data_IF_724678221581
#
_entry.id   IF_724678221581
#
_cell.length_a   1.000
_cell.length_b   1.000
_cell.length_c   1.000
_cell.angle_alpha   90.00
_cell.angle_beta   90.00
_cell.angle_gamma   90.00
#
_symmetry.space_group_name_H-M   'P 1'
#
loop_
_entity.id
_entity.type
_entity.pdbx_description
1 polymer ?
#
# COMPACT_ATOMS: atom_id res chain seq x y z
N UNK A 1 -8.02 -17.91 -26.98
CA UNK A 1 -7.64 -17.68 -25.91
C UNK A 1 -6.39 -18.11 -25.79
N UNK A 2 -5.37 -17.51 -25.32
CA UNK A 2 -3.65 -18.02 -25.03
C UNK A 2 -3.65 -19.34 -24.12
N UNK A 3 -2.80 -20.47 -24.79
CA UNK A 3 -2.29 -21.44 -23.77
C UNK A 3 -2.09 -20.87 -21.97
N UNK A 4 -1.95 -21.72 -21.27
CA UNK A 4 -1.77 -21.60 -19.88
C UNK A 4 -0.06 -21.18 -19.81
N UNK A 5 0.49 -22.28 -20.62
CA UNK A 5 1.97 -21.53 -20.42
C UNK A 5 2.19 -20.65 -21.18
N UNK A 6 1.68 -19.76 -22.32
CA UNK A 6 2.00 -19.10 -22.59
C UNK A 6 1.72 -17.74 -21.65
N UNK A 7 0.64 -17.66 -20.93
CA UNK A 7 0.15 -16.82 -19.79
C UNK A 7 0.96 -17.17 -18.80
N UNK A 8 1.55 -18.04 -18.41
CA UNK A 8 2.19 -18.47 -17.40
C UNK A 8 4.06 -17.56 -17.92
N UNK A 9 4.56 -18.04 -18.58
CA UNK A 9 5.43 -17.79 -19.69
C UNK A 9 5.43 -15.82 -19.93
N UNK A 10 4.06 -15.42 -19.61
CA UNK A 10 4.49 -13.57 -20.08
C UNK A 10 3.81 -12.90 -18.91
N UNK A 11 3.40 -13.84 -17.70
CA UNK A 11 4.11 -13.13 -16.23
C UNK A 11 5.65 -12.60 -15.97
N UNK A 12 6.15 -13.56 -16.87
CA UNK A 12 7.67 -13.86 -16.19
C UNK A 12 8.34 -12.00 -17.00
N UNK A 13 7.29 -11.87 -18.10
CA UNK A 13 8.26 -10.95 -19.09
C UNK A 13 8.34 -9.17 -18.30
N UNK A 14 9.73 -9.24 -18.63
CA UNK A 14 10.21 -7.64 -17.87
C UNK A 14 9.55 -6.40 -19.10
N UNK A 15 8.64 -6.09 -18.36
CA UNK A 15 8.44 -4.83 -19.03
C UNK A 15 8.56 -3.01 -18.35
N UNK A 16 8.71 -2.25 -19.28
CA UNK A 16 9.02 -0.85 -18.32
C UNK A 16 7.90 0.32 -18.31
N UNK A 17 8.04 0.48 -17.19
CA UNK A 17 7.25 1.52 -16.45
C UNK A 17 7.66 2.71 -16.32
N UNK A 18 7.27 3.86 -17.35
CA UNK A 18 7.52 5.34 -17.35
C UNK A 18 7.09 6.08 -16.21
N UNK A 19 8.10 6.55 -15.31
CA UNK A 19 8.01 7.77 -14.25
C UNK A 19 8.36 8.95 -14.97
N UNK A 20 7.22 9.61 -14.76
CA UNK A 20 6.82 11.33 -15.69
C UNK A 20 7.06 11.88 -14.21
N UNK A 21 7.95 12.99 -14.07
CA UNK A 21 7.94 13.68 -12.73
C UNK A 21 8.89 14.95 -13.61
N UNK A 22 8.16 15.96 -13.73
CA UNK A 22 8.99 17.26 -14.43
C UNK A 22 8.24 18.09 -13.84
N UNK A 23 9.07 19.69 -13.85
CA UNK A 23 8.75 21.16 -13.55
C UNK A 23 7.51 21.13 -13.87
N UNK A 24 7.29 21.24 -15.05
CA UNK A 24 5.87 21.30 -15.59
C UNK A 24 4.53 20.39 -15.59
N UNK A 25 4.80 19.76 -14.81
CA UNK A 25 3.94 18.68 -13.99
C UNK A 25 2.92 19.32 -12.96
N UNK A 26 4.35 19.93 -12.12
CA UNK A 26 4.10 20.76 -10.38
C UNK A 26 3.08 21.69 -11.01
N UNK A 27 3.49 22.42 -12.00
CA UNK A 27 2.93 23.79 -12.72
C UNK A 27 1.30 23.40 -12.90
N UNK A 28 0.92 22.69 -13.42
CA UNK A 28 -0.01 21.81 -14.12
C UNK A 28 -0.81 21.44 -12.97
N UNK A 29 -0.69 20.59 -11.87
CA UNK A 29 -1.16 20.58 -10.70
C UNK A 29 -1.25 21.05 -10.00
N UNK A 30 -0.53 22.41 -9.33
CA UNK A 30 -1.15 23.72 -9.13
C UNK A 30 -2.55 24.84 -9.89
N UNK A 31 -2.18 24.79 -10.76
CA UNK A 31 -3.38 25.26 -12.22
C UNK A 31 -4.47 24.21 -11.59
N UNK A 32 -4.35 23.00 -11.49
CA UNK A 32 -5.86 22.27 -11.60
C UNK A 32 -5.97 22.33 -9.88
N UNK A 33 -5.31 22.56 -9.02
CA UNK A 33 -5.97 22.66 -8.09
C UNK A 33 -5.78 23.98 -7.26
N UNK A 34 -5.96 25.27 -8.20
CA UNK A 34 -6.87 26.49 -8.12
C UNK A 34 -7.55 26.31 -9.05
N UNK A 35 -7.84 25.54 -9.91
CA UNK A 35 -9.46 25.82 -10.92
C UNK A 35 -10.38 24.98 -9.79
N UNK A 36 -9.69 24.14 -9.41
CA UNK A 36 -10.80 22.92 -8.42
C UNK A 36 -10.86 23.76 -7.39
N UNK A 37 -10.58 25.23 -6.47
CA UNK A 37 -10.53 25.26 -5.24
C UNK A 37 -11.70 26.53 -5.55
N UNK A 38 -11.40 26.67 -6.95
CA UNK A 38 -12.50 27.81 -7.32
C UNK A 38 -13.84 27.47 -7.66
N UNK A 39 -13.80 26.41 -8.30
CA UNK A 39 -15.34 25.19 -8.69
C UNK A 39 -15.98 24.63 -6.83
N UNK A 40 -15.23 24.88 -5.51
CA UNK A 40 -15.38 24.28 -4.45
C UNK A 40 -15.92 25.72 -3.85
N UNK A 41 -15.57 26.58 -4.30
CA UNK A 41 -15.95 27.93 -3.59
C UNK A 41 -17.66 29.07 -4.69
N UNK A 42 -17.06 28.33 -5.56
CA UNK A 42 -18.64 28.63 -6.35
C UNK A 42 -19.49 27.67 -5.92
N UNK A 43 -19.32 26.55 -6.04
CA UNK A 43 -20.54 25.20 -5.86
C UNK A 43 -20.97 25.80 -4.31
N UNK A 44 -20.07 26.20 -3.18
CA UNK A 44 -19.90 26.74 -2.05
C UNK A 44 -21.41 28.07 -1.67
N UNK A 45 -21.11 28.59 -2.45
CA UNK A 45 -21.89 30.35 -2.83
C UNK A 45 -23.28 29.78 -3.03
N UNK A 46 -23.13 29.01 -4.95
CA UNK A 46 -24.63 28.53 -4.91
C UNK A 46 -25.59 27.91 -3.87
N UNK A 47 -24.33 26.60 -2.93
CA UNK A 47 -25.49 26.03 -1.97
C UNK A 47 -25.95 27.11 -0.95
N UNK A 48 -24.92 28.18 -0.43
CA UNK A 48 -25.66 29.41 0.80
C UNK A 48 -26.78 30.23 -0.08
N UNK A 49 -27.02 30.65 -1.52
CA UNK A 49 -28.04 31.26 -2.01
C UNK A 49 -29.02 29.91 -2.00
N UNK A 50 -29.11 28.72 -1.67
CA UNK A 50 -30.20 28.03 -2.25
C UNK A 50 -30.37 27.53 -0.88
N UNK A 51 -29.62 27.85 0.39
CA UNK A 51 -29.62 27.77 1.40
C UNK A 51 -30.23 26.05 1.82
N UNK A 52 -28.76 25.55 1.30
CA UNK A 52 -28.67 23.96 1.52
C UNK A 52 -27.68 24.45 2.67
N UNK A 53 -26.73 25.18 2.60
CA UNK A 53 -26.28 25.31 3.84
C UNK A 53 -26.32 25.64 4.94
N UNK A 54 -26.29 25.02 6.39
CA UNK A 54 -26.65 25.42 8.14
C UNK A 54 -26.36 26.84 8.09
N UNK A 55 -27.20 27.44 9.17
CA UNK A 55 -26.60 28.68 9.71
C UNK A 55 -25.47 28.64 10.42
N UNK A 56 -24.18 29.98 9.62
CA UNK A 56 -22.85 29.78 10.08
C UNK A 56 -21.90 29.12 9.73
N UNK A 57 -22.47 27.94 8.56
CA UNK A 57 -20.92 27.44 7.86
C UNK A 57 -20.16 28.27 7.25
N UNK A 58 -19.22 28.50 7.12
CA UNK A 58 -18.24 29.25 6.36
C UNK A 58 -17.37 28.34 5.39
N UNK A 59 -16.97 28.84 4.15
CA UNK A 59 -16.19 28.04 3.22
C UNK A 59 -14.44 27.93 4.01
N UNK A 60 -14.41 26.39 4.19
CA UNK A 60 -13.16 26.09 4.33
C UNK A 60 -12.42 25.34 2.60
N UNK A 61 -10.97 26.53 2.82
CA UNK A 61 -10.36 25.53 1.57
C UNK A 61 -9.89 24.21 2.02
N UNK A 62 -9.40 23.69 1.31
CA UNK A 62 -8.45 22.27 0.89
C UNK A 62 -7.60 22.54 1.08
N UNK A 63 -6.64 22.27 2.39
CA UNK A 63 -5.63 22.06 2.82
C UNK A 63 -4.74 21.08 1.70
N UNK A 64 -3.36 21.68 1.42
CA UNK A 64 -3.00 20.84 -0.10
C UNK A 64 -1.30 20.73 0.54
N UNK A 65 -0.89 19.56 0.74
CA UNK A 65 0.58 18.98 0.80
C UNK A 65 1.76 20.26 0.49
N UNK A 66 2.31 21.51 0.85
CA UNK A 66 2.99 22.20 0.01
C UNK A 66 4.50 21.95 -0.21
N UNK A 67 4.84 22.45 -1.32
CA UNK A 67 6.57 22.12 -1.34
C UNK A 67 6.70 21.01 -2.69
N UNK A 68 5.69 20.60 -3.07
CA UNK A 68 5.28 19.43 -4.36
C UNK A 68 6.67 20.11 -5.12
N UNK A 69 7.41 19.22 -5.76
CA UNK A 69 8.50 19.19 -6.71
C UNK A 69 8.46 17.95 -7.45
N UNK A 70 9.71 17.99 -8.24
CA UNK A 70 9.97 16.80 -9.42
C UNK A 70 10.73 15.82 -8.40
N UNK A 71 10.68 14.51 -8.93
CA UNK A 71 11.54 13.73 -7.98
C UNK A 71 13.27 14.14 -8.30
N UNK A 72 13.68 14.44 -7.60
CA UNK A 72 15.46 14.56 -7.32
C UNK A 72 16.29 14.20 -8.66
N UNK A 73 17.00 14.70 -9.12
CA UNK A 73 18.29 14.81 -10.26
C UNK A 73 18.48 13.22 -10.43
N UNK A 74 18.84 12.49 -9.42
CA UNK A 74 19.18 10.70 -9.41
C UNK A 74 17.89 9.50 -10.06
N UNK A 75 16.64 10.54 -9.40
CA UNK A 75 15.42 9.87 -9.71
C UNK A 75 14.55 10.14 -11.00
N UNK A 76 15.43 11.39 -11.20
CA UNK A 76 14.42 11.67 -12.94
C UNK A 76 14.65 10.59 -13.92
N UNK A 77 13.60 10.39 -15.04
CA UNK A 77 14.08 9.46 -16.14
C UNK A 77 13.93 8.16 -15.29
N UNK A 78 13.62 8.19 -14.39
CA UNK A 78 13.46 6.84 -13.47
C UNK A 78 12.39 5.80 -14.92
N UNK A 79 12.92 4.68 -15.38
CA UNK A 79 12.15 3.44 -16.04
C UNK A 79 12.15 2.84 -14.69
N UNK A 80 11.19 1.97 -13.99
CA UNK A 80 10.78 0.94 -13.40
C UNK A 80 10.54 0.09 -14.54
N UNK A 81 11.96 -0.92 -14.26
CA UNK A 81 11.51 -2.57 -14.85
C UNK A 81 11.03 -3.24 -13.70
N UNK A 82 9.62 -3.80 -14.44
CA UNK A 82 8.72 -4.91 -13.31
C UNK A 82 8.80 -5.90 -14.25
N UNK A 83 8.06 -7.26 -13.67
CA UNK A 83 6.99 -7.89 -14.35
C UNK A 83 5.98 -7.66 -13.81
N UNK A 84 4.91 -8.08 -14.46
CA UNK A 84 3.47 -8.46 -14.59
C UNK A 84 3.69 -9.06 -13.03
N UNK A 85 4.29 -10.36 -12.68
CA UNK A 85 4.05 -10.70 -11.36
C UNK A 85 4.53 -9.82 -10.28
N UNK A 86 5.66 -8.83 -10.46
CA UNK A 86 5.85 -7.63 -9.26
C UNK A 86 4.91 -7.32 -9.35
N UNK A 87 3.64 -6.28 -10.36
CA UNK A 87 2.38 -5.41 -10.14
C UNK A 87 1.63 -6.46 -9.05
N UNK A 88 1.17 -7.61 -9.61
CA UNK A 88 0.54 -8.28 -8.68
C UNK A 88 0.62 -8.49 -7.39
N UNK A 89 2.08 -8.68 -7.01
CA UNK A 89 2.81 -9.08 -5.93
C UNK A 89 2.31 -7.79 -4.68
N UNK A 90 2.83 -6.45 -5.49
CA UNK A 90 2.35 -5.34 -4.63
C UNK A 90 0.83 -5.07 -4.36
N UNK A 91 0.19 -5.36 -5.55
CA UNK A 91 -1.27 -5.00 -5.05
C UNK A 91 -1.79 -6.64 -4.25
N UNK A 92 -1.76 -7.46 -3.85
CA UNK A 92 -1.90 -8.71 -3.21
C UNK A 92 -1.45 -8.16 -1.91
N UNK A 93 -0.16 -7.67 -1.59
CA UNK A 93 0.55 -7.10 -0.66
C UNK A 93 -0.04 -5.78 0.13
N UNK A 94 -0.56 -4.94 -0.70
CA UNK A 94 -1.48 -3.59 -0.26
C UNK A 94 -2.36 -4.04 0.03
N UNK A 95 -3.04 -4.89 -0.63
CA UNK A 95 -4.79 -5.45 -0.07
C UNK A 95 -5.21 -5.88 0.73
N UNK A 96 -3.95 -7.44 1.10
CA UNK A 96 -4.25 -8.08 2.40
C UNK A 96 -4.62 -7.52 3.69
N UNK A 97 -4.62 -6.37 4.12
CA UNK A 97 -5.19 -5.93 5.19
C UNK A 97 -6.62 -5.41 4.73
N UNK A 98 -7.73 -5.11 3.55
CA UNK A 98 -8.24 -4.31 3.51
C UNK A 98 -9.56 -4.83 4.12
N UNK A 99 -10.74 -4.42 5.02
CA UNK A 99 -11.89 -4.81 5.23
C UNK A 99 -12.67 -5.68 4.04
N UNK A 100 -12.47 -5.54 2.83
CA UNK A 100 -13.51 -5.77 2.06
C UNK A 100 -13.10 -7.53 1.66
N UNK A 101 -12.34 -8.24 1.91
CA UNK A 101 -11.59 -9.33 1.94
C UNK A 101 -11.70 -10.75 3.03
N UNK A 102 -12.12 -10.35 4.37
CA UNK A 102 -11.72 -10.92 5.26
C UNK A 102 -12.31 -12.48 5.59
N UNK A 103 -13.33 -12.98 4.67
CA UNK A 103 -13.64 -14.04 3.97
C UNK A 103 -13.00 -14.20 2.44
N UNK A 104 -12.21 -13.77 2.07
CA UNK A 104 -11.56 -14.11 0.52
C UNK A 104 -9.81 -13.76 -0.03
N UNK A 105 -9.67 -13.08 1.24
CA UNK A 105 -7.88 -12.39 0.94
C UNK A 105 -7.31 -13.21 0.27
N UNK A 106 -7.17 -14.66 -0.16
CA UNK A 106 -6.59 -14.91 -0.99
C UNK A 106 -7.01 -15.66 -2.18
N UNK A 107 -8.30 -15.25 -2.37
CA UNK A 107 -9.16 -15.61 -3.93
C UNK A 107 -9.26 -14.07 -4.31
N UNK A 108 -8.82 -13.19 -3.48
CA UNK A 108 -8.77 -11.20 -3.87
C UNK A 108 -7.46 -11.34 -4.01
N UNK A 109 -6.20 -11.77 -3.70
CA UNK A 109 -4.60 -11.65 -4.59
C UNK A 109 -4.72 -12.26 -5.67
N UNK A 110 -5.42 -13.69 -6.00
CA UNK A 110 -5.61 -14.46 -7.54
C UNK A 110 -6.86 -13.42 -8.18
N UNK A 111 -7.47 -13.15 -7.68
CA UNK A 111 -8.84 -12.24 -8.38
C UNK A 111 -8.16 -11.31 -8.82
N UNK A 112 -6.83 -10.68 -8.76
CA UNK A 112 -6.33 -9.53 -9.04
C UNK A 112 -5.37 -10.07 -10.62
N UNK A 113 -4.97 -11.62 -10.98
CA UNK A 113 -4.60 -11.42 -11.91
C UNK A 113 -5.77 -11.62 -13.60
N UNK A 114 -6.80 -11.28 -12.93
CA UNK A 114 -6.99 -10.51 -14.10
C UNK A 114 -6.67 -9.16 -14.98
N UNK A 115 -5.98 -8.78 -13.84
CA UNK A 115 -5.35 -7.18 -14.32
C UNK A 115 -3.75 -7.40 -15.38
N UNK A 116 -3.35 -8.80 -15.10
CA UNK A 116 -2.17 -9.13 -15.37
C UNK A 116 -3.04 -9.46 -16.80
N UNK A 117 -3.56 -10.15 -17.13
CA UNK A 117 -4.28 -10.37 -18.43
C UNK A 117 -4.75 -8.79 -19.20
N UNK A 118 -5.56 -7.91 -18.43
CA UNK A 118 -5.10 -6.67 -18.91
C UNK A 118 -4.96 -5.63 -19.44
N UNK A 119 -2.93 -6.07 -19.20
CA UNK A 119 -1.63 -5.79 -19.53
C UNK A 119 -1.34 -6.51 -20.95
N UNK A 120 -0.15 -5.79 -21.56
CA UNK A 120 0.36 -6.55 -22.61
C UNK A 120 1.99 -5.79 -22.69
N UNK A 121 3.05 -6.36 -22.96
CA UNK A 121 3.88 -5.36 -23.56
C UNK A 121 3.73 -4.68 -25.07
N UNK A 122 4.25 -3.88 -25.14
CA UNK A 122 4.48 -3.05 -26.76
C UNK A 122 5.71 -3.82 -27.25
N UNK A 123 5.70 -3.61 -28.40
CA UNK A 123 7.25 -3.79 -29.52
C UNK A 123 8.68 -3.30 -28.80
N UNK A 124 8.14 -2.18 -27.99
CA UNK A 124 9.55 -2.06 -27.53
C UNK A 124 9.89 -2.21 -25.78
N UNK A 125 8.84 -2.75 -25.31
CA UNK A 125 8.82 -3.78 -24.18
C UNK A 125 8.47 -2.85 -23.02
N UNK A 126 7.36 -1.40 -23.26
CA UNK A 126 6.41 -0.77 -22.62
C UNK A 126 5.38 -1.31 -22.42
N UNK A 127 5.18 -0.88 -20.64
CA UNK A 127 2.93 -1.57 -20.58
C UNK A 127 2.71 -1.03 -21.18
N UNK A 128 1.14 -1.16 -21.80
CA UNK A 128 0.25 -1.21 -22.59
C UNK A 128 -1.09 -2.16 -21.78
N UNK A 129 -2.18 -1.49 -21.91
CA UNK A 129 -3.63 -2.44 -22.29
C UNK A 129 -3.76 -3.45 -23.07
N UNK A 130 -3.61 -4.60 -22.63
CA UNK A 130 -4.23 -5.73 -23.85
C UNK A 130 -5.47 -5.14 -24.69
N UNK A 131 -5.79 -6.37 -25.49
CA UNK A 131 -6.91 -6.12 -26.39
C UNK A 131 -8.36 -7.15 -25.53
N UNK A 132 -7.50 -7.71 -24.45
CA UNK A 132 -8.78 -8.09 -23.36
C UNK A 132 -9.43 -7.08 -22.91
N UNK A 133 -8.31 -5.76 -21.80
CA UNK A 133 -7.93 -5.09 -21.57
C UNK A 133 -8.77 -3.66 -21.73
N UNK A 134 -8.92 -3.43 -22.75
CA UNK A 134 -9.52 -2.41 -23.62
C UNK A 134 -11.15 -2.87 -23.29
N UNK A 135 -11.46 -4.42 -23.65
CA UNK A 135 -12.60 -4.44 -23.32
C UNK A 135 -13.52 -4.21 -22.17
N UNK A 136 -12.30 -5.04 -20.88
CA UNK A 136 -13.06 -4.78 -19.95
C UNK A 136 -13.36 -3.36 -19.33
N UNK A 137 -11.57 -2.42 -19.61
CA UNK A 137 -12.34 -0.99 -19.78
C UNK A 137 -13.73 -0.32 -19.66
N UNK A 138 -14.42 -1.12 -20.50
CA UNK A 138 -15.58 -0.72 -20.53
C UNK A 138 -16.45 -0.57 -19.69
N UNK A 139 -16.44 -1.32 -18.79
CA UNK A 139 -17.61 -1.96 -17.77
C UNK A 139 -16.78 -1.92 -16.38
N UNK A 140 -15.32 -2.14 -15.88
CA UNK A 140 -14.88 -1.94 -14.99
C UNK A 140 -13.75 -0.69 -14.91
N UNK A 141 -13.71 -0.11 -15.39
CA UNK A 141 -12.51 1.87 -15.46
C UNK A 141 -12.63 1.75 -14.43
N UNK A 142 -13.41 1.72 -12.94
CA UNK A 142 -13.06 2.15 -12.01
C UNK A 142 -12.10 1.69 -10.64
N UNK A 143 -12.45 0.69 -10.82
CA UNK A 143 -12.04 -0.18 -10.11
C UNK A 143 -10.70 -0.77 -10.22
N UNK A 144 -10.57 -1.30 -11.89
CA UNK A 144 -9.32 -1.59 -11.98
C UNK A 144 -8.36 -0.23 -12.30
N UNK A 145 -8.57 1.34 -12.72
CA UNK A 145 -7.81 1.92 -12.32
C UNK A 145 -6.90 2.26 -10.65
N UNK A 146 -8.14 2.09 -10.32
CA UNK A 146 -7.60 2.75 -8.47
C UNK A 146 -6.67 1.32 -7.55
N UNK A 147 -7.01 -0.17 -8.40
CA UNK A 147 -6.09 -1.34 -7.82
C UNK A 147 -4.77 -0.97 -8.70
N UNK A 148 -4.91 -0.98 -9.94
CA UNK A 148 -3.69 -1.02 -10.72
C UNK A 148 -3.19 0.11 -10.61
N UNK A 149 -3.44 1.11 -10.38
CA UNK A 149 -2.92 2.70 -9.53
C UNK A 149 -2.55 2.52 -8.56
N UNK A 150 -2.61 1.78 -7.55
CA UNK A 150 -1.99 1.26 -5.67
C UNK A 150 -1.01 1.14 -6.36
N UNK A 151 -0.94 -0.44 -6.91
CA UNK A 151 0.04 -1.33 -7.55
C UNK A 151 0.99 -1.25 -7.96
N UNK A 152 1.60 -0.13 -9.20
CA UNK A 152 2.18 0.98 -9.25
C UNK A 152 3.04 1.88 -8.40
N UNK A 153 1.89 2.74 -7.72
CA UNK A 153 2.83 3.36 -7.32
C UNK A 153 3.51 2.94 -5.77
N UNK A 154 2.51 1.81 -5.45
CA UNK A 154 3.75 0.56 -4.39
C UNK A 154 5.11 0.27 -5.22
N UNK A 155 4.91 -0.04 -6.57
CA UNK A 155 6.26 -0.52 -6.50
C UNK A 155 7.11 0.81 -7.49
N UNK A 156 6.91 1.34 -7.67
CA UNK A 156 7.33 3.10 -7.87
C UNK A 156 8.10 3.50 -6.49
N UNK A 157 7.17 3.41 -5.26
CA UNK A 157 7.73 3.77 -4.29
C UNK A 157 8.86 3.16 -3.94
N UNK A 158 8.67 1.82 -3.69
CA UNK A 158 9.72 0.71 -3.31
C UNK A 158 11.32 1.13 -3.79
N UNK A 159 11.11 0.78 -5.43
CA UNK A 159 12.18 1.59 -6.61
C UNK A 159 12.71 2.74 -5.85
N UNK A 160 11.79 4.11 -5.81
CA UNK A 160 12.33 5.49 -5.07
C UNK A 160 13.11 5.20 -3.94
N UNK A 161 12.35 4.80 -3.34
CA UNK A 161 12.91 4.28 -1.19
C UNK A 161 14.06 3.73 -1.66
N UNK A 162 14.20 2.81 -2.08
CA UNK A 162 15.52 2.06 -2.23
C UNK A 162 16.70 2.46 -2.49
N UNK A 163 16.43 3.69 -3.87
CA UNK A 163 17.88 4.51 -4.24
C UNK A 163 17.79 5.39 -3.30
N UNK A 164 16.81 5.97 -2.58
CA UNK A 164 17.27 6.98 -1.62
C UNK A 164 17.53 6.63 -0.04
N UNK A 165 17.57 5.07 0.33
CA UNK A 165 17.83 4.34 1.29
C UNK A 165 18.56 2.67 1.06
N UNK A 166 19.74 2.61 0.56
CA UNK A 166 20.04 1.73 -0.23
C UNK A 166 19.95 0.32 1.00
N UNK A 167 20.58 0.76 1.83
CA UNK A 167 20.62 0.60 2.82
C UNK A 167 19.68 -0.48 4.15
N UNK A 168 18.37 0.30 4.01
CA UNK A 168 17.32 -0.06 5.00
C UNK A 168 16.71 -0.57 3.96
N UNK A 169 15.51 -1.20 5.11
CA UNK A 169 14.57 -2.11 4.81
C UNK A 169 13.04 -1.00 4.61
N UNK A 170 12.38 -1.59 3.74
CA UNK A 170 11.28 -0.58 3.35
C UNK A 170 10.05 -1.51 2.96
N UNK A 171 8.79 -0.85 4.24
CA UNK A 171 8.10 -1.40 4.73
C UNK A 171 6.54 -0.90 4.92
N UNK A 172 5.72 -1.30 3.18
CA UNK A 172 4.85 -0.21 3.02
C UNK A 172 3.24 -0.87 3.79
N UNK A 173 2.71 0.01 4.20
CA UNK A 173 1.58 -0.08 4.77
C UNK A 173 0.46 0.15 4.69
N UNK A 174 -1.05 -0.26 4.78
CA UNK A 174 -2.31 0.74 4.75
C UNK A 174 -2.22 1.88 5.58
N UNK A 175 -2.60 2.48 5.53
CA UNK A 175 -2.26 4.18 6.10
C UNK A 175 -3.44 4.35 7.40
N UNK A 176 -4.68 3.69 6.47
CA UNK A 176 -6.22 3.63 7.66
C UNK A 176 -5.92 2.79 8.22
N UNK A 177 -5.36 1.49 8.45
CA UNK A 177 -5.41 0.61 9.26
C UNK A 177 -4.38 1.23 10.07
N UNK A 178 -2.86 2.06 10.09
CA UNK A 178 -2.32 2.05 10.58
C UNK A 178 -2.59 3.39 11.85
N UNK A 179 -3.42 4.59 11.20
CA UNK A 179 -3.82 5.06 12.13
C UNK A 179 -5.40 4.68 12.71
N UNK A 180 -6.03 3.49 12.50
CA UNK A 180 -6.99 3.13 13.29
C UNK A 180 -6.62 2.85 14.75
N UNK A 181 -5.17 2.74 15.17
CA UNK A 181 -4.58 2.13 15.89
C UNK A 181 -4.90 3.08 17.07
N UNK A 182 -4.93 4.51 16.97
CA UNK A 182 -5.34 5.70 17.32
C UNK A 182 -6.16 6.53 17.09
N UNK A 183 -6.76 6.35 16.13
CA UNK A 183 -8.23 7.52 16.07
C UNK A 183 -9.28 6.56 15.34
N UNK A 184 -10.40 7.44 15.92
CA UNK A 184 -11.32 7.06 15.06
C UNK A 184 -11.97 7.69 13.79
N UNK A 185 -11.69 7.52 12.63
CA UNK A 185 -11.35 7.47 11.06
C UNK A 185 -12.83 7.59 10.56
N UNK A 186 -14.24 7.07 10.78
CA UNK A 186 -14.99 6.78 10.06
C UNK A 186 -16.42 7.33 11.26
N UNK A 187 -17.48 7.45 10.78
CA UNK A 187 -18.94 7.45 11.04
C UNK A 187 -19.42 6.21 11.89
N UNK A 188 -18.90 5.17 11.29
CA UNK A 188 -19.16 4.04 11.71
C UNK A 188 -19.25 3.35 13.59
N UNK A 189 -18.03 4.48 13.54
CA UNK A 189 -17.03 4.60 15.03
C UNK A 189 -18.61 4.61 16.06
N UNK A 190 -19.73 3.86 16.17
CA UNK A 190 -21.19 4.42 17.18
C UNK A 190 -20.83 5.12 18.65
N UNK A 191 -19.80 5.83 18.94
CA UNK A 191 -19.64 6.54 20.28
C UNK A 191 -19.63 7.82 19.98
N UNK A 192 -20.39 8.83 20.40
CA UNK A 192 -20.32 10.53 20.53
C UNK A 192 -19.27 11.31 20.61
N UNK A 193 -17.91 10.58 20.55
CA UNK A 193 -16.54 11.70 20.78
C UNK A 193 -16.25 11.84 19.03
N UNK A 194 -15.39 12.92 18.86
CA UNK A 194 -15.39 13.33 17.69
C UNK A 194 -14.54 12.71 16.65
N UNK A 195 -14.75 12.54 15.81
CA UNK A 195 -14.29 11.50 14.55
C UNK A 195 -13.30 12.73 14.34
N UNK A 196 -11.99 12.39 13.33
CA UNK A 196 -11.08 13.42 12.97
C UNK A 196 -11.59 14.85 11.88
N UNK A 197 -12.94 14.35 11.44
CA UNK A 197 -13.41 15.64 10.62
C UNK A 197 -12.63 15.69 9.71
N UNK A 198 -11.54 15.27 9.30
CA UNK A 198 -11.07 15.24 7.80
C UNK A 198 -10.75 14.33 7.00
N UNK A 199 -12.11 13.88 5.84
CA UNK A 199 -12.22 12.64 5.25
C UNK A 199 -10.97 12.41 4.20
N UNK A 200 -10.20 13.22 3.97
CA UNK A 200 -8.45 13.03 3.14
C UNK A 200 -7.68 12.05 4.10
N UNK A 201 -6.87 11.46 3.95
CA UNK A 201 -5.89 10.61 4.05
C UNK A 201 -5.29 10.13 2.73
N UNK A 202 -4.00 9.82 3.35
CA UNK A 202 -2.95 8.76 2.37
C UNK A 202 -3.29 7.94 2.27
N UNK A 203 -2.98 6.51 1.39
CA UNK A 203 -3.42 5.15 0.83
C UNK A 203 -2.39 4.42 1.69
N UNK A 204 -1.54 4.64 1.85
CA UNK A 204 -0.30 4.04 2.06
C UNK A 204 0.67 4.65 3.04
N UNK A 205 1.27 4.07 4.00
CA UNK A 205 2.45 4.37 4.65
C UNK A 205 3.62 3.98 3.94
N UNK A 206 5.14 4.54 3.75
CA UNK A 206 6.41 3.60 3.92
C UNK A 206 6.98 3.72 4.69
N UNK A 207 7.74 3.14 5.40
CA UNK A 207 8.53 3.32 6.82
C UNK A 207 9.27 2.72 6.20
N UNK A 208 10.76 3.60 6.17
CA UNK A 208 12.33 3.26 6.18
C UNK A 208 12.81 3.13 7.19
N UNK A 209 13.43 2.03 7.03
CA UNK A 209 14.29 1.66 8.68
C UNK A 209 15.36 0.69 8.80
N UNK A 210 16.38 0.76 9.26
CA UNK A 210 17.03 -0.30 9.44
C UNK A 210 17.44 -0.49 11.00
N UNK A 211 18.38 -1.99 11.47
CA UNK A 211 18.00 -1.88 13.17
C UNK A 211 19.20 -0.84 13.93
N UNK A 212 18.85 0.01 14.52
CA UNK A 212 19.55 0.95 15.63
C UNK A 212 19.64 2.15 14.78
N UNK A 213 18.24 2.30 13.99
CA UNK A 213 18.40 3.64 13.77
C UNK A 213 16.78 3.96 13.71
N UNK A 214 16.76 5.37 13.88
CA UNK A 214 15.16 6.18 13.59
C UNK A 214 14.28 5.61 12.26
N UNK A 215 12.94 4.79 11.95
CA UNK A 215 12.67 5.06 11.64
C UNK A 215 12.02 6.36 10.34
N UNK A 216 11.99 6.67 9.43
CA UNK A 216 11.50 7.59 8.33
C UNK A 216 10.37 7.28 7.81
N UNK A 217 9.14 7.93 7.97
CA UNK A 217 8.44 7.97 7.05
C UNK A 217 7.39 8.53 6.35
N UNK A 218 7.62 7.92 5.18
CA UNK A 218 6.19 9.49 3.92
C UNK A 218 5.02 8.37 3.62
N UNK A 219 3.96 9.43 3.65
CA UNK A 219 2.64 8.90 3.53
C UNK A 219 2.76 8.67 2.07
N UNK A 220 2.06 7.77 1.80
CA UNK A 220 2.10 7.87 -0.09
C UNK A 220 0.29 7.55 -0.75
N UNK A 221 0.04 8.87 -1.36
CA UNK A 221 -1.22 9.23 -2.09
C UNK A 221 -1.03 8.95 -3.31
N UNK A 222 -2.12 7.98 -3.55
CA UNK A 222 -2.11 7.37 -4.98
C UNK A 222 -3.21 7.45 -5.58
N UNK A 223 -3.40 7.80 -7.22
CA UNK A 223 -4.83 7.11 -8.26
C UNK A 223 -4.23 6.72 -9.14
N UNK A 224 -4.98 5.97 -10.28
CA UNK A 224 -5.33 5.55 -11.06
C UNK A 224 -6.48 6.23 -12.43
N UNK A 225 -6.43 6.14 -13.57
CA UNK A 225 -6.77 6.47 -14.77
C UNK A 225 -7.01 5.91 -15.71
N UNK A 226 -8.21 5.50 -16.42
CA UNK A 226 -8.12 5.21 -17.82
C UNK A 226 -8.61 6.34 -18.61
N UNK A 227 -7.94 7.51 -18.44
CA UNK A 227 -8.41 8.42 -19.21
C UNK A 227 -7.30 9.75 -19.45
N UNK A 228 -7.66 10.84 -19.95
CA UNK A 228 -6.70 11.63 -20.69
C UNK A 228 -6.05 12.44 -19.20
N UNK A 229 -4.10 12.72 -20.32
CA UNK A 229 -3.32 13.21 -19.27
C UNK A 229 -4.12 14.91 -18.12
N UNK A 230 -4.77 14.92 -18.57
CA UNK A 230 -5.80 16.46 -17.27
C UNK A 230 -6.42 15.98 -16.63
N UNK A 231 -6.67 14.91 -16.28
CA UNK A 231 -7.52 13.87 -14.70
C UNK A 231 -6.20 13.39 -14.12
N UNK A 232 -4.70 13.54 -14.65
CA UNK A 232 -3.69 13.19 -14.12
C UNK A 232 -3.46 14.05 -13.05
N UNK A 233 -3.67 15.82 -13.65
CA UNK A 233 -3.07 16.81 -13.07
C UNK A 233 -4.02 16.93 -11.20
N UNK A 234 -5.27 16.87 -11.93
CA UNK A 234 -6.63 16.95 -10.89
C UNK A 234 -6.54 15.45 -9.73
N UNK A 235 -5.63 14.48 -10.39
CA UNK A 235 -5.88 13.47 -9.37
C UNK A 235 -4.35 13.61 -8.58
N UNK A 236 -3.51 14.30 -8.98
CA UNK A 236 -1.99 14.81 -7.91
C UNK A 236 -2.69 15.81 -7.60
N UNK A 237 -3.38 16.89 -7.59
CA UNK A 237 -3.84 17.93 -6.63
C UNK A 237 -4.75 17.53 -5.42
N UNK A 238 -5.75 16.17 -6.21
CA UNK A 238 -6.21 15.61 -5.07
C UNK A 238 -5.30 14.72 -3.66
N UNK A 239 -4.48 14.23 -4.65
CA UNK A 239 -3.42 12.97 -3.72
C UNK A 239 -2.91 14.28 -2.57
N UNK A 240 -2.62 15.52 -3.18
CA UNK A 240 -1.69 16.18 -2.22
C UNK A 240 -2.85 16.75 -0.91
N UNK A 241 -3.61 16.55 -1.24
CA UNK A 241 -4.81 16.77 -0.10
C UNK A 241 -4.83 15.55 1.06
N UNK A 242 -4.76 14.42 0.16
CA UNK A 242 -4.68 13.44 1.41
C UNK A 242 -3.44 13.33 1.42
N UNK A 243 -2.39 13.23 1.09
CA UNK A 243 -1.20 13.55 1.22
C UNK A 243 -0.77 14.58 3.18
N UNK A 244 -1.69 15.87 2.66
CA UNK A 244 -1.40 16.57 4.08
C UNK A 244 -2.43 16.27 5.12
N UNK A 245 -3.48 15.11 5.02
CA UNK A 245 -4.53 14.63 5.83
C UNK A 245 -3.47 14.12 7.14
N UNK A 246 -2.34 13.89 7.20
CA UNK A 246 -1.47 13.34 8.54
C UNK A 246 0.03 14.07 8.59
N UNK A 247 0.59 14.92 9.54
CA UNK A 247 1.41 15.31 9.84
C UNK A 247 2.65 14.36 10.72
N UNK A 248 3.67 14.04 10.76
CA UNK A 248 4.48 13.04 11.78
C UNK A 248 5.52 14.48 12.14
N UNK A 249 5.73 14.86 12.87
CA UNK A 249 6.43 15.53 13.71
C UNK A 249 5.91 17.24 13.61
N UNK A 250 6.73 18.37 13.01
CA UNK A 250 5.82 19.55 13.17
C UNK A 250 5.37 19.97 11.91
N UNK A 251 4.69 21.05 11.99
CA UNK A 251 3.58 21.34 10.72
C UNK A 251 4.28 21.63 10.29
N UNK A 252 3.80 20.61 8.83
CA UNK A 252 4.07 20.98 6.85
C UNK A 252 5.35 19.99 6.64
N UNK A 253 5.97 19.37 7.54
CA UNK A 253 7.54 19.16 7.97
C UNK A 253 7.69 17.63 6.77
N UNK A 254 6.33 16.72 7.54
CA UNK A 254 6.21 15.42 6.79
C UNK A 254 6.57 15.33 5.16
N UNK A 255 7.17 14.44 5.00
CA UNK A 255 7.57 14.02 3.58
C UNK A 255 6.43 13.35 2.62
N UNK A 256 6.48 13.38 1.77
CA UNK A 256 5.40 12.52 0.60
C UNK A 256 5.24 12.22 -0.53
N UNK A 257 4.82 10.80 -1.00
CA UNK A 257 5.39 10.52 -2.30
C UNK A 257 4.02 10.69 -2.95
N UNK A 258 3.69 11.49 -4.18
CA UNK A 258 2.28 11.61 -4.69
C UNK A 258 2.34 11.12 -6.16
N UNK A 259 1.16 10.01 -6.26
CA UNK A 259 1.14 9.65 -7.76
C UNK A 259 -0.14 9.59 -8.28
N UNK A 260 -0.09 9.91 -9.66
CA UNK A 260 -1.18 9.50 -10.62
C UNK A 260 -0.68 8.62 -11.68
N UNK A 261 -1.13 7.07 -11.75
CA UNK A 261 -1.22 6.45 -13.07
C UNK A 261 -1.87 6.96 -13.67
N UNK A 262 -1.64 6.86 -15.39
CA UNK A 262 -2.27 7.20 -16.68
C UNK A 262 -1.88 5.62 -17.28
N UNK A 263 -3.61 5.30 -17.06
CA UNK A 263 -3.55 4.17 -18.15
C UNK A 263 -4.01 4.24 -19.48
N UNK A 264 -3.89 4.68 -20.46
CA UNK A 264 -3.98 5.18 -21.52
C UNK A 264 -4.39 4.18 -22.55
N UNK A 265 -5.29 3.48 -23.67
CA UNK A 265 -6.01 2.43 -24.14
C UNK A 265 -4.69 2.95 -26.00
N UNK A 266 -4.06 3.68 -26.11
CA UNK A 266 -3.36 3.89 -27.32
C UNK A 266 -2.24 3.78 -27.02
N UNK A 267 -1.30 4.41 -25.30
CA UNK A 267 0.16 4.83 -25.08
C UNK A 267 0.22 3.94 -24.06
N UNK A 268 1.74 3.93 -23.82
CA UNK A 268 2.46 3.08 -22.70
C UNK A 268 2.04 3.49 -21.33
N UNK A 269 1.17 2.83 -20.34
CA UNK A 269 1.03 3.13 -19.58
C UNK A 269 2.09 3.92 -18.51
N UNK A 270 1.70 4.88 -17.95
CA UNK A 270 3.22 5.85 -17.33
C UNK A 270 2.51 6.27 -15.61
N UNK A 271 2.89 6.42 -14.68
CA UNK A 271 3.13 6.80 -13.81
C UNK A 271 3.81 8.35 -13.54
N UNK A 272 2.82 9.26 -13.23
CA UNK A 272 3.40 10.75 -12.87
C UNK A 272 3.75 10.40 -10.91
N UNK A 273 4.75 10.95 -10.97
CA UNK A 273 5.47 11.23 -9.56
C UNK A 273 5.17 12.49 -8.98
N UNK A 274 4.92 13.06 -8.30
CA UNK A 274 5.60 13.94 -7.29
C UNK A 274 6.10 13.32 -6.12
N UNK A 275 6.73 14.33 -5.52
CA UNK A 275 7.53 14.65 -4.30
C UNK A 275 7.47 15.53 -3.23
N UNK A 276 7.50 15.48 -1.96
CA UNK A 276 7.62 16.84 -0.75
C UNK A 276 8.66 15.86 -0.22
N UNK A 277 9.73 16.81 0.13
CA UNK A 277 11.07 16.72 0.79
C UNK A 277 10.75 16.58 2.44
N UNK A 278 9.74 17.33 2.76
CA UNK A 278 9.77 17.79 4.15
C UNK A 278 10.87 16.78 5.36
N UNK A 279 11.73 18.08 5.75
CA UNK A 279 12.67 17.83 6.77
C UNK A 279 11.97 16.59 8.16
N UNK A 280 10.82 16.76 8.23
CA UNK A 280 10.29 15.76 9.14
C UNK A 280 10.08 14.46 8.94
N UNK A 281 8.86 13.63 9.19
CA UNK A 281 8.91 12.10 9.19
C UNK A 281 9.54 11.02 10.18
N UNK A 282 10.38 11.90 10.94
CA UNK A 282 11.54 10.91 11.67
C UNK A 282 10.71 10.51 12.64
N UNK A 283 10.67 9.15 13.27
CA UNK A 283 10.16 8.70 14.59
C UNK A 283 11.34 7.94 15.05
N UNK A 284 11.67 9.33 16.15
CA UNK A 284 13.03 9.48 17.32
C UNK A 284 12.55 9.10 18.24
N UNK A 285 13.14 7.75 18.45
CA UNK A 285 13.08 7.27 19.49
C UNK A 285 14.62 7.45 20.57
N UNK A 286 13.74 7.35 21.83
CA UNK A 286 15.31 7.75 22.91
C UNK A 286 16.06 6.29 22.48
N UNK A 287 17.57 6.27 22.65
CA UNK A 287 18.88 5.75 22.05
C UNK A 287 18.70 4.70 23.13
N UNK A 288 17.91 4.73 24.49
CA UNK A 288 17.96 3.73 25.53
C UNK A 288 16.49 2.14 25.29
N UNK A 289 15.62 2.93 24.84
CA UNK A 289 14.70 2.65 24.24
C UNK A 289 15.14 0.33 23.81
N UNK A 290 14.83 -0.22 24.46
CA UNK A 290 14.69 -1.43 24.11
C UNK A 290 14.41 -2.19 22.77
N UNK A 291 14.91 -2.39 21.57
CA UNK A 291 14.18 -3.28 20.53
C UNK A 291 13.12 -4.00 20.90
N UNK A 292 13.23 -4.72 21.60
CA UNK A 292 11.93 -5.53 21.93
C UNK A 292 10.56 -5.00 22.88
N UNK A 293 10.43 -3.52 22.61
CA UNK A 293 9.48 -2.28 23.33
C UNK A 293 8.64 -2.23 21.82
N UNK A 294 9.65 -2.03 20.67
CA UNK A 294 9.08 -2.12 19.28
C UNK A 294 7.51 -3.53 18.96
N UNK A 295 7.90 -4.78 20.00
CA UNK A 295 6.97 -5.49 19.73
C UNK A 295 5.61 -5.91 20.70
N UNK A 296 6.03 -4.72 21.77
CA UNK A 296 5.06 -4.64 22.87
C UNK A 296 3.34 -4.33 21.85
N UNK A 297 2.22 -4.60 22.18
CA UNK A 297 1.08 -4.31 21.77
C UNK A 297 0.54 -3.13 21.85
N UNK A 298 -0.10 -2.70 20.92
CA UNK A 298 -0.27 -1.29 20.57
C UNK A 298 -1.23 -0.79 21.91
N UNK A 299 -1.18 -0.50 22.40
CA UNK A 299 -2.45 0.24 23.70
C UNK A 299 -3.11 1.52 22.84
N UNK A 300 -4.10 1.57 23.52
CA UNK A 300 -5.24 2.71 23.45
C UNK A 300 -4.92 4.52 23.28
N UNK A 301 -3.69 4.32 22.64
CA UNK A 301 -3.01 5.73 23.64
C UNK A 301 -4.07 6.79 23.02
N UNK A 302 -5.13 6.94 21.87
CA UNK A 302 -5.73 7.80 21.76
C UNK A 302 -5.26 9.30 21.60
N UNK A 303 -4.75 9.36 20.87
CA UNK A 303 -3.94 10.67 20.40
C UNK A 303 -5.23 11.95 20.18
N UNK A 304 -4.91 13.45 20.66
CA UNK A 304 -5.57 14.18 20.38
C UNK A 304 -5.86 14.20 19.05
N UNK A 305 -6.69 14.30 18.43
CA UNK A 305 -7.54 14.63 16.75
C UNK A 305 -7.22 15.91 16.43
N UNK A 306 -6.64 16.08 15.45
CA UNK A 306 -6.28 17.40 14.88
C UNK A 306 -4.26 17.84 14.27
N UNK A 307 -4.80 18.56 13.68
CA UNK A 307 -2.97 19.32 13.19
C UNK A 307 -3.21 20.72 13.72
N UNK A 308 -2.20 20.74 14.54
CA UNK A 308 -1.64 22.11 15.25
C UNK A 308 -0.45 23.10 14.20
N UNK A 309 -1.30 24.37 14.01
CA UNK A 309 -0.78 24.79 13.37
C UNK A 309 0.01 25.63 14.59
N UNK A 310 1.01 26.06 13.73
CA UNK A 310 2.07 27.22 14.98
C UNK A 310 1.10 28.24 14.44
N UNK A 311 0.76 29.30 15.47
CA UNK A 311 0.27 30.86 15.64
C UNK A 311 1.39 31.71 15.39
N UNK A 312 0.91 32.90 14.18
CA UNK A 312 1.73 34.01 14.12
C UNK A 312 2.07 34.75 14.90
N UNK A 313 3.10 34.86 15.70
CA UNK A 313 3.60 36.38 16.90
C UNK A 313 2.98 35.96 18.08
N UNK A 314 1.71 36.45 18.23
CA UNK A 314 1.11 36.52 19.65
C UNK A 314 -0.28 35.72 19.50
N UNK A 315 -0.39 34.88 18.06
CA UNK A 315 -1.92 34.56 18.33
C UNK A 315 -1.31 32.96 18.85
N UNK A 316 -2.37 32.67 19.16
CA UNK A 316 -2.40 31.26 19.91
C UNK A 316 -2.63 29.84 18.65
N UNK A 317 -1.70 28.50 18.87
CA UNK A 317 -2.15 27.64 17.93
C UNK A 317 -3.47 27.23 17.88
N UNK A 318 -3.49 26.90 16.35
CA UNK A 318 -4.98 26.43 16.13
C UNK A 318 -4.73 25.20 15.42
N UNK A 319 -5.93 24.32 15.86
CA UNK A 319 -5.86 22.83 15.38
C UNK A 319 -6.98 22.69 14.34
N UNK A 320 -6.42 22.29 13.38
CA UNK A 320 -6.75 22.34 11.97
C UNK A 320 -7.39 20.28 11.78
N UNK A 321 -8.30 19.89 10.94
CA UNK A 321 -8.58 18.43 10.92
C UNK A 321 -7.80 17.43 10.04
N UNK A 322 -7.59 16.77 10.92
CA UNK A 322 -6.38 15.55 10.70
C UNK A 322 -5.58 14.94 11.65
N UNK A 323 -4.48 13.75 11.38
CA UNK A 323 -3.74 13.73 12.36
C UNK A 323 -2.78 13.53 12.39
N UNK A 324 -2.18 14.40 13.65
CA UNK A 324 -0.79 15.03 13.65
C UNK A 324 0.05 13.70 14.94
N UNK A 325 0.76 12.89 14.61
CA UNK A 325 1.98 12.56 15.22
C UNK A 325 2.76 13.33 16.15
N UNK A 326 2.80 13.62 17.33
CA UNK A 326 3.60 14.33 17.58
C UNK A 326 5.08 13.38 18.19
N UNK A 327 6.10 13.85 19.19
CA UNK A 327 7.19 13.48 19.58
C UNK A 327 6.76 12.56 20.52
N UNK A 328 6.13 12.78 21.75
CA UNK A 328 5.51 11.56 22.91
C UNK A 328 4.86 10.63 21.85
N UNK A 329 4.43 10.58 20.98
CA UNK A 329 3.56 9.43 20.22
C UNK A 329 4.74 8.78 19.00
N UNK A 330 6.00 8.99 18.87
CA UNK A 330 6.27 8.20 17.85
C UNK A 330 6.98 6.95 18.06
N UNK A 331 7.11 6.32 19.69
CA UNK A 331 7.19 5.10 20.09
C UNK A 331 5.92 4.50 19.68
N UNK A 332 4.80 5.21 19.93
CA UNK A 332 3.35 4.34 19.54
C UNK A 332 3.09 4.06 18.39
N UNK A 333 3.26 5.05 17.38
CA UNK A 333 3.08 4.89 16.07
C UNK A 333 4.27 4.00 15.56
N UNK A 334 5.39 3.62 16.05
CA UNK A 334 6.41 2.77 15.13
C UNK A 334 6.20 1.55 15.57
N UNK A 335 5.17 1.11 16.49
CA UNK A 335 4.75 0.04 17.08
C UNK A 335 3.66 -0.32 15.74
N UNK A 336 2.98 0.74 16.36
CA UNK A 336 1.33 0.44 14.96
C UNK A 336 2.06 0.40 13.48
N UNK A 337 3.27 0.74 13.32
CA UNK A 337 3.65 0.40 11.63
C UNK A 337 3.99 -0.94 12.01
N UNK A 338 4.71 -0.93 12.47
CA UNK A 338 5.61 -2.60 12.70
C UNK A 338 4.54 -3.74 12.77
N UNK A 339 3.40 -3.59 13.43
CA UNK A 339 2.36 -4.84 13.82
C UNK A 339 1.08 -4.83 12.79
N UNK A 340 1.06 -3.54 11.88
CA UNK A 340 0.08 -3.62 10.85
C UNK A 340 1.50 -4.18 9.55
N UNK A 341 2.44 -3.33 9.63
CA UNK A 341 3.61 -4.51 8.65
C UNK A 341 3.45 -6.12 9.18
N UNK A 342 3.82 -6.29 10.02
CA UNK A 342 3.34 -8.04 10.21
C UNK A 342 2.50 -8.70 10.43
N UNK A 343 1.32 -8.27 10.42
CA UNK A 343 -0.18 -8.74 10.20
C UNK A 343 -0.75 -8.79 8.76
N UNK A 344 0.04 -7.44 7.62
CA UNK A 344 -0.38 -8.32 6.50
C UNK A 344 0.60 -9.18 5.91
N UNK A 345 1.94 -9.01 6.33
CA UNK A 345 2.53 -10.71 6.24
C UNK A 345 1.82 -12.04 6.33
N UNK A 346 1.23 -11.99 7.78
CA UNK A 346 0.74 -13.35 8.11
C UNK A 346 -0.87 -13.42 7.50
N UNK A 347 -1.60 -12.08 7.23
CA UNK A 347 -2.98 -12.36 6.00
C UNK A 347 -2.43 -12.67 4.72
N UNK A 348 -1.12 -11.92 4.37
CA UNK A 348 -0.89 -12.40 2.88
C UNK A 348 -0.62 -13.98 2.72
N UNK A 349 0.20 -14.35 3.57
CA UNK A 349 0.13 -16.46 4.06
C UNK A 349 -0.77 -16.85 4.38
N UNK A 350 -2.42 -16.36 4.32
CA UNK A 350 -3.57 -17.08 5.10
C UNK A 350 -3.61 -17.48 6.19
N UNK A 351 -2.94 -16.76 7.32
CA UNK A 351 -2.77 -17.00 8.82
C UNK A 351 -4.18 -15.95 9.34
N UNK A 352 -4.88 -15.69 9.52
CA UNK A 352 -5.96 -15.01 10.09
C UNK A 352 -6.02 -15.29 11.27
N UNK A 353 -5.41 -16.26 11.95
CA UNK A 353 -5.40 -15.91 13.52
C UNK A 353 -3.91 -14.93 14.25
N UNK A 354 -3.42 -15.40 13.38
CA UNK A 354 -1.70 -14.73 13.63
C UNK A 354 -2.22 -12.93 13.50
N UNK A 355 -2.70 -13.09 12.43
CA UNK A 355 -3.35 -11.21 11.71
C UNK A 355 -4.22 -10.99 13.14
N UNK A 356 -5.18 -11.76 13.31
CA UNK A 356 -6.00 -11.04 14.07
C UNK A 356 -5.33 -10.61 15.66
N UNK A 357 -4.32 -11.43 15.74
CA UNK A 357 -3.37 -11.10 17.35
C UNK A 357 -2.59 -9.72 17.06
N UNK A 358 -2.23 -9.54 15.99
CA UNK A 358 -1.48 -8.55 15.61
C UNK A 358 -2.12 -6.95 15.46
N UNK A 359 -3.55 -7.38 15.54
CA UNK A 359 -4.78 -6.24 15.29
C UNK A 359 -5.19 -5.79 16.44
N UNK A 360 -5.67 -3.94 16.47
CA UNK A 360 -6.59 -3.94 17.73
C UNK A 360 -8.05 -4.04 16.99
N UNK A 361 -9.15 -4.18 18.11
CA UNK A 361 -10.47 -4.02 17.57
C UNK A 361 -11.02 -3.13 17.15
N UNK A 362 -10.16 -1.78 16.97
CA UNK A 362 -10.49 -0.70 15.85
C UNK A 362 -9.91 -1.01 14.52
N UNK A 363 -8.80 -1.78 14.50
CA UNK A 363 -8.01 -1.85 13.28
C UNK A 363 -8.74 -2.83 12.46
N UNK A 364 -9.89 -4.05 13.26
CA UNK A 364 -10.46 -4.63 12.73
C UNK A 364 -9.98 -5.89 13.11
N UNK A 365 -9.38 -6.24 14.02
CA UNK A 365 -9.06 -7.75 14.09
C UNK A 365 -10.56 -9.13 13.84
N UNK A 366 -11.60 -8.43 15.18
CA UNK A 366 -12.43 -9.65 14.64
C UNK A 366 -12.98 -10.09 13.19
N UNK A 367 -12.17 -9.32 12.43
CA UNK A 367 -12.98 -9.73 11.00
C UNK A 367 -11.92 -11.27 10.57
N UNK A 368 -10.55 -11.11 11.26
CA UNK A 368 -9.55 -12.53 10.99
C UNK A 368 -9.84 -13.44 11.47
N UNK A 369 -10.72 -13.04 12.67
CA UNK A 369 -11.05 -14.44 13.77
C UNK A 369 -12.36 -15.34 13.50
N UNK A 370 -12.95 -15.03 12.71
CA UNK A 370 -14.34 -15.27 12.36
C UNK A 370 -14.74 -16.72 11.23
N UNK A 371 -13.87 -17.06 10.44
CA UNK A 371 -13.45 -17.32 9.12
C UNK A 371 -12.88 -18.43 8.77
N UNK A 372 -12.93 -19.32 9.79
CA UNK A 372 -12.69 -20.83 9.33
C UNK A 372 -13.55 -21.92 8.73
N UNK A 373 -13.97 -21.23 7.48
CA UNK A 373 -15.34 -22.01 6.68
C UNK A 373 -15.09 -23.13 6.11
N UNK A 374 -15.55 -24.60 6.25
CA UNK A 374 -15.07 -25.62 6.57
C UNK A 374 -14.41 -25.93 4.93
N UNK A 375 -14.71 -25.37 3.58
CA UNK A 375 -14.83 -25.25 2.32
C UNK A 375 -13.18 -24.06 2.71
N UNK A 376 -12.79 -23.33 2.86
CA UNK A 376 -11.75 -22.34 2.84
C UNK A 376 -10.93 -22.91 4.00
N UNK A 377 -11.41 -23.88 4.46
CA UNK A 377 -9.88 -24.54 5.37
C UNK A 377 -8.87 -24.75 4.81
N UNK A 378 -8.04 -23.57 3.84
CA UNK A 378 -6.66 -23.76 3.45
C UNK A 378 -6.09 -23.79 4.56
N UNK A 379 -5.54 -24.63 5.29
CA UNK A 379 -4.61 -24.75 6.40
C UNK A 379 -3.48 -24.56 6.07
N UNK A 380 -2.65 -23.16 6.97
CA UNK A 380 -1.34 -22.49 7.12
C UNK A 380 -0.76 -23.99 6.80
N UNK A 381 -0.80 -24.77 5.85
CA UNK A 381 -0.15 -25.44 6.03
C UNK A 381 1.36 -26.24 5.09
N UNK A 382 1.05 -25.26 3.82
CA UNK A 382 1.67 -25.51 2.61
C UNK A 382 2.74 -24.68 2.31
N UNK A 383 3.61 -25.94 2.66
CA UNK A 383 5.41 -25.41 3.00
C UNK A 383 6.10 -25.84 1.42
N UNK A 384 6.79 -24.87 0.65
CA UNK A 384 7.63 -25.22 -0.69
C UNK A 384 8.58 -24.78 -0.32
N UNK A 385 9.75 -25.43 -0.99
CA UNK A 385 11.09 -25.06 -1.15
C UNK A 385 10.89 -24.24 -2.83
N UNK A 386 11.28 -23.11 -2.61
CA UNK A 386 11.49 -22.19 -4.16
C UNK A 386 12.60 -21.70 -4.32
N UNK A 387 13.21 -21.56 -5.19
CA UNK A 387 14.77 -20.97 -5.76
C UNK A 387 15.74 -21.34 -4.21
N UNK A 388 15.36 -22.25 -3.86
CA UNK A 388 16.54 -22.82 -2.47
C UNK A 388 15.94 -21.92 -1.13
N UNK A 389 14.83 -21.80 -1.43
CA UNK A 389 14.44 -20.79 -0.25
C UNK A 389 12.94 -21.82 0.42
N UNK A 390 13.00 -21.33 1.87
CA UNK A 390 11.73 -22.39 2.48
C UNK A 390 10.56 -21.28 2.47
N UNK A 391 9.17 -21.59 2.39
CA UNK A 391 8.06 -20.68 2.64
C UNK A 391 7.46 -21.53 2.87
N UNK A 392 6.21 -20.71 3.90
CA UNK A 392 5.30 -21.12 4.81
C UNK A 392 3.84 -20.53 4.06
N UNK A 393 2.90 -20.97 3.96
CA UNK A 393 1.52 -20.07 3.49
C UNK A 393 0.59 -20.98 2.89
N UNK A 394 -0.07 -20.66 1.79
CA UNK A 394 -1.35 -21.42 1.10
C UNK A 394 -1.34 -21.28 -0.20
N UNK A 395 -1.86 -22.70 -0.58
CA UNK A 395 -2.13 -22.70 -2.19
C UNK A 395 -3.64 -22.70 -2.47
N UNK A 396 -3.72 -22.68 -3.38
CA UNK A 396 -4.67 -22.58 -4.20
C UNK A 396 -4.91 -23.18 -5.33
N UNK A 397 -5.71 -24.09 -5.58
CA UNK A 397 -6.27 -24.81 -7.27
C UNK A 397 -7.18 -24.09 -8.16
N UNK A 398 -7.56 -23.40 -9.05
CA UNK A 398 -8.42 -22.46 -9.79
C UNK A 398 -7.80 -23.11 -11.47
N UNK A 399 -8.59 -22.98 -12.25
CA UNK A 399 -8.56 -22.82 -13.33
C UNK A 399 -8.40 -21.59 -14.33
N UNK A 400 -7.05 -21.61 -15.23
CA UNK A 400 -6.57 -20.55 -16.03
C UNK A 400 -6.76 -20.87 -17.29
N UNK A 401 -7.82 -20.42 -18.01
CA UNK A 401 -7.93 -20.66 -19.65
C UNK A 401 -8.65 -21.62 -19.76
N UNK A 402 -9.14 -22.62 -18.41
CA UNK A 402 -9.40 -23.92 -18.57
C UNK A 402 -8.63 -24.97 -18.63
N UNK A 403 -7.48 -24.75 -18.42
CA UNK A 403 -6.55 -25.73 -17.76
C UNK A 403 -6.06 -25.55 -16.09
N UNK A 404 -5.90 -26.82 -15.01
CA UNK A 404 -5.93 -26.30 -13.36
C UNK A 404 -4.60 -25.75 -13.72
N UNK A 405 -4.20 -24.65 -12.55
CA UNK A 405 -2.89 -24.48 -11.80
C UNK A 405 -3.32 -24.35 -10.41
N UNK A 406 -1.87 -24.52 -9.98
CA UNK A 406 -1.46 -24.61 -8.61
C UNK A 406 -0.80 -23.15 -7.84
N UNK A 407 -1.69 -22.15 -7.43
CA UNK A 407 -1.10 -21.15 -6.88
C UNK A 407 -0.71 -21.10 -5.62
N UNK A 408 0.05 -20.74 -4.76
CA UNK A 408 0.41 -20.42 -3.71
C UNK A 408 0.99 -18.76 -3.18
N UNK A 409 0.63 -18.74 -2.30
CA UNK A 409 1.28 -17.36 -1.25
C UNK A 409 1.71 -17.56 -0.29
N UNK A 410 3.02 -17.35 0.39
CA UNK A 410 3.48 -17.66 1.89
C UNK A 410 4.65 -16.07 1.95
N UNK A 411 4.97 -16.96 2.91
CA UNK A 411 6.56 -15.90 3.63
C UNK A 411 7.58 -16.68 3.95
N UNK A 412 8.72 -16.02 4.15
CA UNK A 412 10.26 -16.82 4.00
C UNK A 412 9.75 -17.65 5.64
N UNK A 413 10.25 -18.65 5.71
CA UNK A 413 10.29 -19.49 6.85
C UNK A 413 10.46 -18.87 7.89
N UNK A 414 11.70 -18.08 7.93
CA UNK A 414 12.37 -17.69 9.19
C UNK A 414 11.65 -16.57 9.85
N UNK A 415 11.02 -15.68 8.45
CA UNK A 415 10.29 -14.43 8.72
C UNK A 415 9.13 -14.94 9.90
N UNK A 416 8.77 -15.73 8.93
CA UNK A 416 6.89 -16.03 9.76
C UNK A 416 7.01 -16.79 11.05
N UNK A 417 8.13 -17.73 10.99
CA UNK A 417 8.28 -18.13 12.57
C UNK A 417 8.12 -17.47 13.91
N UNK A 418 9.15 -15.95 13.27
CA UNK A 418 9.13 -14.98 14.61
C UNK A 418 8.04 -14.29 14.28
N UNK A 419 6.75 -14.05 14.21
CA UNK A 419 5.40 -13.91 13.69
C UNK A 419 4.25 -14.58 14.43
N UNK A 420 4.99 -16.34 14.40
CA UNK A 420 3.98 -17.58 14.44
C UNK A 420 4.62 -18.35 15.65
N UNK A 421 4.71 -18.00 16.97
CA UNK A 421 5.52 -18.31 17.93
C UNK A 421 4.22 -18.96 18.37
N UNK A 422 4.10 -20.34 18.80
CA UNK A 422 3.20 -20.76 19.95
C UNK A 422 3.75 -21.37 20.75
N UNK A 423 3.95 -20.82 21.97
CA UNK A 423 4.19 -21.53 23.45
C UNK A 423 3.21 -21.58 24.07
N UNK A 424 2.61 -23.13 24.20
CA UNK A 424 1.67 -23.27 25.00
C UNK A 424 0.53 -22.81 24.48
N UNK A 425 -0.23 -22.18 24.68
CA UNK A 425 -1.92 -21.57 24.92
C UNK A 425 -1.55 -20.29 24.56
N UNK A 426 -0.26 -19.04 24.61
CA UNK A 426 -0.12 -18.23 24.35
C UNK A 426 0.45 -18.25 23.19
N UNK A 427 -0.01 -17.08 22.24
CA UNK A 427 0.19 -16.84 20.67
C UNK A 427 0.80 -15.56 20.86
N UNK A 428 2.42 -15.41 20.99
CA UNK A 428 3.16 -14.07 20.82
C UNK A 428 4.03 -14.20 19.55
N UNK A 429 4.00 -12.95 18.78
CA UNK A 429 4.81 -12.23 17.67
C UNK A 429 5.93 -11.51 18.30
N UNK A 430 6.88 -11.92 17.71
CA UNK A 430 8.15 -11.20 18.19
C UNK A 430 8.52 -10.27 16.70
N UNK A 431 8.19 -9.22 16.98
CA UNK A 431 8.18 -7.94 16.30
C UNK A 431 9.74 -7.48 15.85
N UNK A 432 10.28 -7.90 16.79
CA UNK A 432 11.66 -7.15 16.79
C UNK A 432 12.85 -8.23 16.24
N UNK A 433 12.23 -9.54 16.18
CA UNK A 433 13.22 -10.58 15.88
C UNK A 433 12.56 -10.19 14.04
N UNK A 434 11.28 -10.39 13.12
CA UNK A 434 10.71 -9.84 12.58
C UNK A 434 11.17 -9.08 11.92
N UNK A 435 11.35 -7.81 12.19
CA UNK A 435 12.37 -6.92 11.75
C UNK A 435 13.48 -7.03 11.85
N UNK A 436 14.28 -7.58 12.05
CA UNK A 436 15.58 -7.80 11.93
C UNK A 436 15.70 -9.13 10.76
N UNK A 437 14.96 -9.79 11.12
CA UNK A 437 15.23 -11.09 9.66
C UNK A 437 14.30 -10.32 8.23
N UNK A 438 13.46 -10.13 8.16
CA UNK A 438 13.29 -8.75 7.27
C UNK A 438 14.52 -7.51 6.37
N UNK A 439 15.22 -6.93 7.31
CA UNK A 439 16.19 -6.60 7.44
C UNK A 439 17.35 -7.43 6.55
N UNK A 440 17.60 -8.83 7.24
CA UNK A 440 18.37 -9.30 6.27
C UNK A 440 17.89 -10.11 5.55
N UNK A 441 17.01 -10.39 5.41
CA UNK A 441 16.45 -10.60 3.99
C UNK A 441 16.54 -9.47 2.46
N UNK A 442 16.55 -8.51 3.10
CA UNK A 442 16.38 -7.49 1.84
C UNK A 442 17.73 -7.65 0.79
N UNK A 443 18.86 -8.55 1.37
CA UNK A 443 20.13 -8.41 0.27
C UNK A 443 19.84 -9.73 -0.51
N UNK A 444 18.78 -10.55 0.11
CA UNK A 444 18.69 -11.84 -0.82
C UNK A 444 17.94 -12.01 -1.92
N UNK A 445 18.32 -12.51 -3.67
CA UNK A 445 17.77 -12.54 -4.79
C UNK A 445 16.10 -12.06 -4.48
N UNK A 446 15.77 -11.01 -5.39
CA UNK A 446 14.28 -11.06 -5.46
C UNK A 446 13.66 -10.81 -7.12
N UNK A 447 12.68 -10.40 -7.05
CA UNK A 447 11.66 -10.64 -8.25
C UNK A 447 10.91 -11.53 -8.93
N UNK A 448 10.91 -11.67 -10.11
CA UNK A 448 10.42 -12.47 -10.73
C UNK A 448 11.42 -14.05 -11.93
N UNK A 449 11.20 -15.50 -11.35
CA UNK A 449 12.07 -16.00 -11.81
C UNK A 449 11.45 -17.59 -12.44
N UNK A 450 11.53 -18.07 -12.95
CA UNK A 450 11.12 -19.84 -13.14
C UNK A 450 11.95 -20.67 -11.96
N UNK A 451 11.34 -21.42 -11.00
CA UNK A 451 11.62 -22.45 -10.58
C UNK A 451 11.53 -23.72 -11.22
N UNK A 452 12.74 -24.46 -11.38
CA UNK A 452 12.97 -25.89 -12.12
C UNK A 452 12.43 -26.93 -10.88
N UNK A 453 12.42 -27.13 -9.94
CA UNK A 453 12.16 -27.77 -9.40
C UNK A 453 10.53 -27.64 -9.12
N UNK A 454 10.32 -26.32 -8.77
CA UNK A 454 8.59 -26.05 -8.88
C UNK A 454 7.50 -26.35 -10.09
N UNK A 455 8.64 -26.31 -11.11
CA UNK A 455 8.01 -25.95 -12.84
C UNK A 455 7.32 -25.17 -12.95
N UNK A 456 7.36 -24.01 -12.76
CA UNK A 456 6.19 -22.30 -12.50
C UNK A 456 7.23 -21.02 -12.53
N UNK A 457 6.28 -20.53 -12.37
CA UNK A 457 7.07 -18.77 -12.59
C UNK A 457 6.97 -18.49 -10.33
N UNK A 458 8.09 -17.72 -10.17
CA UNK A 458 8.12 -17.79 -8.43
C UNK A 458 8.16 -16.19 -8.45
N UNK A 459 7.53 -15.08 -7.69
CA UNK A 459 8.07 -13.94 -7.50
C UNK A 459 8.57 -13.71 -5.88
N UNK A 460 9.37 -13.15 -5.81
CA UNK A 460 10.19 -13.22 -4.34
C UNK A 460 10.29 -11.55 -4.12
N UNK A 461 9.76 -11.37 -3.28
CA UNK A 461 10.08 -9.69 -2.93
C UNK A 461 11.17 -9.82 -1.55
N UNK A 462 11.23 -8.13 -1.37
CA UNK A 462 12.26 -7.45 -0.34
C UNK A 462 12.10 -8.07 0.83
N UNK A 463 10.69 -7.89 1.25
CA UNK A 463 10.28 -8.21 2.65
C UNK A 463 9.61 -9.72 2.96
N UNK A 464 10.21 -10.34 1.74
CA UNK A 464 10.09 -12.28 1.96
C UNK A 464 8.87 -12.98 1.69
N UNK A 465 8.00 -11.81 1.70
CA UNK A 465 6.94 -12.73 0.53
C UNK A 465 7.17 -13.14 -0.49
N UNK A 466 6.34 -14.00 -1.01
CA UNK A 466 6.57 -14.94 -2.39
C UNK A 466 4.98 -14.74 -2.75
N UNK A 467 5.16 -15.01 -4.24
CA UNK A 467 4.23 -15.86 -4.78
C UNK A 467 4.53 -16.62 -5.95
N UNK A 468 3.92 -17.69 -6.17
CA UNK A 468 4.02 -18.92 -6.98
C UNK A 468 2.94 -19.25 -8.10
N UNK A 469 2.98 -19.64 -9.15
CA UNK A 469 2.18 -20.50 -9.93
C UNK A 469 2.79 -21.48 -10.67
N UNK A 470 1.97 -22.72 -11.05
CA UNK A 470 2.04 -23.71 -11.93
C UNK A 470 1.14 -24.78 -12.29
N UNK A 471 1.34 -24.72 -13.57
CA UNK A 471 0.57 -25.95 -14.39
C UNK A 471 0.30 -27.54 -13.41
N UNK A 472 -1.07 -28.11 -12.89
CA UNK A 472 -1.06 -29.33 -12.86
C UNK A 472 -2.00 -30.17 -13.32
N UNK A 473 -1.52 -31.56 -13.33
CA UNK A 473 -2.28 -32.22 -14.31
C UNK A 473 -3.98 -31.92 -13.98
N UNK A 474 -4.66 -32.65 -14.91
CA UNK A 474 -6.24 -32.77 -15.06
C UNK A 474 -6.23 -34.18 -13.68
N UNK A 475 -7.52 -33.96 -13.13
CA UNK A 475 -7.36 -35.02 -12.03
C UNK A 475 -7.56 -35.73 -13.11
N UNK A 476 -6.85 -37.28 -12.48
CA UNK A 476 -7.18 -38.78 -12.89
C UNK A 476 -8.20 -38.81 -12.58
N UNK A 477 -9.23 -39.39 -13.56
CA UNK A 477 -10.48 -39.80 -13.56
C UNK A 477 -10.65 -41.55 -12.71
N UNK A 478 -10.67 -41.23 -11.38
CA UNK A 478 -10.60 -42.68 -10.46
C UNK A 478 -12.08 -43.35 -11.19
#
# INVERSE_FOLDING_TARGET
>A
MPRTEDVLNSLKQAVTVAVHSTRELVGKVEQAAAEKEHERQETFQKNQEEGKTKPGDTYAPLRRKPGLRPLPGEELGLSVRLTFWDVLHHLARGLALSQRGASRGLAEHWGSLKYCQALSADATTHLKVSEEGKRIATYYKALQSEELGHAFALAVSEEILTRRYPDHSISIVRADTALRAGWRLTSRDKTKTKTVGYQYRPQFFAEVWKPGESSRVFPIACKGNHSDRRKVYEQLASAAVHADGVHIGAWNETPALLFSTEISLSDPLTVHALHADGPGGWLRIPDDTPAADIGLPVGDENPAVGIFKPGKGKDPDTSEPGCQIGPRHYKWFQRALARVGAAGLTAFAGDGESTAALLTARQGNDFFQSFAHAAAGSVHDARYTLLGERFEGTDHVFRLNGERVQAFSGVAKDILDALVTREGEEQRADIATYRQRAHAWRTKPNGTFWDHEWDGVVSISRDGTVLAMRQIPPFRNE
#
